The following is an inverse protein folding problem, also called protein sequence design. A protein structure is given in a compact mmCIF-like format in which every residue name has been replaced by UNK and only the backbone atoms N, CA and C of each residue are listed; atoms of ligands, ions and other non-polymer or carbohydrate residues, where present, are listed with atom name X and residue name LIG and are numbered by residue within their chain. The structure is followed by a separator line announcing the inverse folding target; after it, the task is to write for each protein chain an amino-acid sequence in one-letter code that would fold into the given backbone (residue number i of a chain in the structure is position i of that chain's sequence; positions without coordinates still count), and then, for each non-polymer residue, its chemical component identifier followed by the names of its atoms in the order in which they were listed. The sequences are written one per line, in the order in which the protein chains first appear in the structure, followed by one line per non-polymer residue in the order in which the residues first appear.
data_IF_849200742419
#
_entry.id   IF_849200742419
#
_cell.length_a   1.000
_cell.length_b   1.000
_cell.length_c   1.000
_cell.angle_alpha   90.00
_cell.angle_beta   90.00
_cell.angle_gamma   90.00
#
_symmetry.space_group_name_H-M   'P 1'
#
loop_
_entity.id
_entity.type
_entity.pdbx_description
1 polymer ?
#
# COMPACT_ATOMS: atom_id res chain seq x y z
N UNK A 1 6.97 8.92 10.43
CA UNK A 1 6.14 8.23 9.60
C UNK A 1 5.29 8.75 8.75
N UNK A 2 4.48 8.32 7.85
CA UNK A 2 3.28 8.39 7.61
C UNK A 2 2.60 7.04 8.02
N UNK A 3 1.82 6.71 8.16
CA UNK A 3 1.24 5.40 8.45
C UNK A 3 -0.63 5.48 8.09
N UNK A 4 -0.74 4.29 6.90
CA UNK A 4 -1.96 4.47 6.46
C UNK A 4 -2.83 3.29 7.03
N UNK A 5 -4.42 3.29 7.59
CA UNK A 5 -4.82 2.43 8.00
C UNK A 5 -6.31 2.37 7.08
N UNK A 6 -6.51 1.03 7.17
CA UNK A 6 -7.16 0.45 5.49
C UNK A 6 -8.33 -0.20 6.08
N UNK A 7 -9.84 -0.07 6.09
CA UNK A 7 -10.74 -0.66 6.64
C UNK A 7 -11.54 -0.81 5.46
N UNK A 8 -12.19 -2.07 4.76
CA UNK A 8 -12.65 -2.33 4.06
C UNK A 8 -13.99 -3.39 4.20
N UNK A 9 -14.96 -2.73 3.76
CA UNK A 9 -16.48 -3.51 4.19
C UNK A 9 -16.69 -4.77 3.46
N UNK A 10 -17.14 -5.58 3.22
CA UNK A 10 -17.19 -6.76 2.13
C UNK A 10 -19.07 -6.93 1.86
N UNK A 11 -19.35 -6.74 0.76
CA UNK A 11 -21.10 -6.76 0.86
C UNK A 11 -21.60 -7.70 1.76
N UNK A 12 -22.58 -7.32 2.92
CA UNK A 12 -23.60 -8.01 3.65
C UNK A 12 -24.14 -9.28 3.09
N UNK A 13 -24.50 -10.37 3.69
CA UNK A 13 -25.43 -11.63 3.25
C UNK A 13 -24.77 -12.40 2.15
N UNK A 14 -23.60 -12.59 1.92
CA UNK A 14 -22.69 -13.33 0.82
C UNK A 14 -21.26 -14.06 1.70
N UNK A 15 -20.85 -14.78 0.62
CA UNK A 15 -19.84 -15.28 1.66
C UNK A 15 -18.79 -15.12 1.13
N UNK A 16 -17.91 -14.30 2.49
CA UNK A 16 -17.64 -13.29 2.43
C UNK A 16 -15.74 -14.19 1.76
N UNK A 17 -15.66 -15.09 2.54
CA UNK A 17 -14.50 -16.00 1.94
C UNK A 17 -14.37 -16.23 -0.04
N UNK A 18 -15.10 -15.26 -0.34
CA UNK A 18 -15.19 -14.84 -1.88
C UNK A 18 -14.44 -13.63 -2.35
N UNK A 19 -14.21 -12.85 -1.34
CA UNK A 19 -13.83 -11.42 -1.65
C UNK A 19 -12.44 -11.82 -0.93
N UNK A 20 -11.56 -10.56 -1.54
CA UNK A 20 -10.33 -10.07 -1.71
C UNK A 20 -9.86 -9.02 -1.29
N UNK A 21 -9.21 -7.96 -0.86
CA UNK A 21 -8.86 -6.67 -1.18
C UNK A 21 -6.94 -6.67 -1.32
N UNK A 22 -7.08 -5.86 -2.71
CA UNK A 22 -5.53 -5.54 -3.10
C UNK A 22 -5.12 -4.14 -3.12
N UNK A 23 -4.27 -3.73 -2.89
CA UNK A 23 -3.87 -2.52 -2.35
C UNK A 23 -2.66 -2.70 -3.94
N UNK A 24 -2.86 -1.23 -4.89
CA UNK A 24 -1.90 -1.04 -5.63
C UNK A 24 -1.34 0.72 -5.30
N UNK A 25 -0.07 0.66 -6.11
CA UNK A 25 0.48 1.67 -5.58
C UNK A 25 1.17 2.52 -6.86
N UNK A 26 1.23 3.91 -7.24
CA UNK A 26 2.13 4.46 -8.15
C UNK A 26 2.85 5.85 -7.62
N UNK A 27 3.61 6.59 -7.92
CA UNK A 27 3.92 8.05 -7.41
C UNK A 27 5.28 8.69 -7.74
N UNK A 28 5.42 9.13 -7.51
CA UNK A 28 7.10 10.14 -7.74
C UNK A 28 7.48 10.23 -6.04
N UNK A 29 8.67 10.16 -6.03
CA UNK A 29 9.73 10.55 -4.69
C UNK A 29 10.95 11.17 -5.12
N UNK A 30 11.28 12.80 -5.12
CA UNK A 30 12.20 13.23 -4.87
C UNK A 30 12.91 13.79 -4.10
N UNK A 31 14.09 14.04 -3.93
CA UNK A 31 15.10 15.14 -3.24
C UNK A 31 15.35 16.20 -3.93
N UNK A 32 15.50 17.34 -3.61
CA UNK A 32 15.69 18.37 -3.43
C UNK A 32 17.06 18.35 -3.91
N UNK A 33 17.99 19.71 -4.78
CA UNK A 33 18.89 19.59 -5.09
C UNK A 33 19.43 20.28 -3.43
N UNK A 34 20.76 19.43 -3.01
CA UNK A 34 21.53 19.95 -1.72
C UNK A 34 21.99 21.58 -1.81
N UNK A 35 21.57 22.09 -0.74
CA UNK A 35 22.21 23.48 -0.59
C UNK A 35 22.17 24.60 -1.68
N UNK A 36 20.82 25.71 -1.62
CA UNK A 36 20.60 26.72 -1.51
C UNK A 36 20.59 26.95 -3.32
N UNK A 37 20.88 25.99 -4.32
CA UNK A 37 20.23 26.22 -5.96
C UNK A 37 18.66 25.62 -6.02
N UNK A 38 17.88 26.14 -5.68
CA UNK A 38 16.26 25.90 -6.06
C UNK A 38 16.00 25.71 -7.63
N UNK A 39 16.90 25.38 -8.22
CA UNK A 39 17.08 25.44 -9.80
C UNK A 39 17.93 23.86 -10.00
N UNK A 40 18.34 23.47 -9.27
CA UNK A 40 18.96 22.05 -9.29
C UNK A 40 18.05 20.79 -10.06
N UNK A 41 18.90 19.64 -9.98
CA UNK A 41 17.94 18.75 -10.70
C UNK A 41 17.77 18.04 -9.27
N UNK A 42 16.50 17.70 -9.39
CA UNK A 42 16.43 16.76 -8.21
C UNK A 42 16.46 15.36 -8.40
N UNK A 43 16.66 14.61 -7.40
CA UNK A 43 16.54 13.22 -7.46
C UNK A 43 15.62 12.40 -7.25
N UNK A 44 15.86 11.65 -8.08
CA UNK A 44 14.84 9.94 -8.50
C UNK A 44 15.22 9.59 -7.23
N UNK A 45 14.24 9.02 -6.47
CA UNK A 45 14.41 7.94 -5.50
C UNK A 45 13.32 6.71 -6.07
N UNK A 46 12.55 6.90 -6.48
CA UNK A 46 11.47 5.86 -6.86
C UNK A 46 12.38 4.23 -6.92
N UNK A 47 13.34 3.74 -7.09
CA UNK A 47 14.17 2.64 -7.25
C UNK A 47 14.62 2.04 -6.09
N UNK A 48 14.13 3.37 -4.77
CA UNK A 48 14.45 2.51 -3.40
C UNK A 48 13.40 2.50 -2.24
N UNK A 49 12.47 2.54 -3.40
CA UNK A 49 10.95 2.29 -2.01
C UNK A 49 10.79 1.03 -2.04
N UNK A 50 10.23 0.66 -1.04
CA UNK A 50 9.74 -0.83 -0.54
C UNK A 50 8.56 -1.31 -0.84
N UNK A 51 8.53 -1.73 -2.14
CA UNK A 51 7.78 -2.09 -2.89
C UNK A 51 8.34 -3.03 -4.02
N UNK A 52 7.29 -4.68 -4.03
CA UNK A 52 8.48 -5.06 -5.40
C UNK A 52 8.50 -4.78 -6.67
N UNK A 53 9.79 -4.46 -6.94
CA UNK A 53 10.28 -3.64 -8.03
C UNK A 53 10.23 -2.14 -8.34
N UNK A 54 10.07 -1.72 -7.32
CA UNK A 54 10.20 0.02 -7.02
C UNK A 54 8.98 0.31 -7.08
N UNK A 55 9.03 1.73 -6.67
CA UNK A 55 7.97 3.31 -7.12
C UNK A 55 7.55 2.86 -8.30
N UNK A 56 6.50 2.81 -9.24
CA UNK A 56 6.05 2.84 -10.63
C UNK A 56 6.04 4.48 -10.82
N UNK A 57 6.00 5.26 -12.16
CA UNK A 57 5.71 6.48 -12.04
C UNK A 57 4.09 6.57 -12.49
N UNK A 58 3.44 7.87 -11.68
CA UNK A 58 2.01 8.09 -12.11
C UNK A 58 1.77 7.82 -14.02
N UNK A 59 0.94 7.04 -14.16
CA UNK A 59 -0.12 6.45 -13.42
C UNK A 59 0.02 5.13 -13.66
N UNK A 60 0.98 4.71 -13.80
CA UNK A 60 1.21 3.01 -13.45
C UNK A 60 1.42 2.36 -12.23
N UNK A 61 0.16 2.21 -11.94
CA UNK A 61 -0.14 1.53 -10.50
C UNK A 61 0.75 -0.20 -10.60
N UNK A 62 1.46 -0.42 -9.42
CA UNK A 62 2.09 -1.77 -9.04
C UNK A 62 1.36 -2.43 -7.70
N UNK A 63 1.43 -3.70 -7.73
CA UNK A 63 0.76 -4.44 -6.74
C UNK A 63 1.47 -4.33 -5.66
N UNK A 64 0.94 -3.37 -4.45
CA UNK A 64 1.67 -3.36 -2.93
C UNK A 64 1.52 -4.38 -2.23
N UNK A 65 2.38 -5.65 -3.07
CA UNK A 65 1.89 -6.90 -2.03
C UNK A 65 2.77 -7.83 -2.95
N UNK A 66 3.67 -8.60 -2.08
CA UNK A 66 4.37 -9.55 -2.61
C UNK A 66 3.35 -10.84 -3.49
N UNK A 67 3.73 -10.61 -4.76
CA UNK A 67 3.35 -11.65 -5.85
C UNK A 67 3.88 -12.40 -5.81
N UNK A 68 5.03 -12.81 -5.40
CA UNK A 68 5.86 -13.39 -6.19
C UNK A 68 6.00 -14.90 -5.35
N UNK A 69 5.01 -14.94 -4.26
CA UNK A 69 5.06 -15.88 -3.19
C UNK A 69 4.36 -16.69 -3.64
N UNK A 70 4.32 -18.22 -4.21
CA UNK A 70 3.42 -19.39 -4.12
C UNK A 70 3.28 -20.47 -2.85
N UNK A 71 2.07 -20.69 -2.32
CA UNK A 71 0.97 -19.94 -2.93
C UNK A 71 0.86 -18.79 -2.52
N UNK A 72 0.29 -17.52 -3.62
CA UNK A 72 0.14 -16.03 -3.20
C UNK A 72 -1.16 -16.43 -1.97
N UNK A 73 -0.27 -15.55 -0.92
CA UNK A 73 -1.18 -15.46 0.15
C UNK A 73 -2.14 -14.27 0.12
N UNK A 74 -3.07 -13.87 -0.73
CA UNK A 74 -3.67 -13.03 -0.85
C UNK A 74 -5.55 -13.13 -0.72
N UNK A 75 -5.93 -12.67 -0.08
CA UNK A 75 -7.32 -12.88 0.80
C UNK A 75 -7.72 -13.87 1.97
N UNK A 76 -8.48 -13.73 2.22
CA UNK A 76 -9.14 -15.11 2.81
C UNK A 76 -8.27 -16.41 2.84
N UNK A 77 -7.18 -16.80 3.92
CA UNK A 77 -6.66 -17.69 4.73
C UNK A 77 -7.06 -18.54 5.75
N UNK A 78 -6.28 -19.36 5.89
CA UNK A 78 -6.53 -20.40 7.35
C UNK A 78 -5.57 -19.71 8.51
N UNK A 79 -5.03 -19.23 8.38
CA UNK A 79 -4.44 -18.68 9.35
C UNK A 79 -3.82 -16.86 9.16
N UNK A 80 -3.81 -16.43 10.39
CA UNK A 80 -3.59 -14.49 9.68
C UNK A 80 -2.20 -14.39 9.13
N UNK A 81 -2.14 -13.00 8.19
CA UNK A 81 -1.19 -12.52 7.89
C UNK A 81 0.18 -12.39 8.80
N UNK A 82 1.10 -11.55 8.39
CA UNK A 82 1.97 -10.55 9.36
C UNK A 82 0.98 -9.81 10.22
N UNK A 83 1.31 -9.97 11.58
CA UNK A 83 1.00 -9.01 12.26
C UNK A 83 1.33 -7.41 12.24
N UNK A 84 2.42 -7.13 12.02
CA UNK A 84 3.07 -5.79 11.27
C UNK A 84 3.65 -6.03 9.86
N UNK A 85 3.22 -5.13 8.97
CA UNK A 85 2.16 -4.23 9.11
C UNK A 85 0.72 -5.48 9.17
N UNK A 86 0.09 -4.96 9.56
CA UNK A 86 -1.79 -5.25 10.17
C UNK A 86 -2.35 -6.03 8.85
N UNK A 87 -2.10 -7.09 8.77
CA UNK A 87 -3.87 -7.31 7.43
C UNK A 87 -4.39 -8.78 7.69
N UNK A 88 -5.44 -8.25 8.26
CA UNK A 88 -6.51 -9.59 8.81
C UNK A 88 -8.12 -9.19 8.43
N UNK A 89 -8.60 -10.52 8.93
CA UNK A 89 -9.83 -10.22 8.36
C UNK A 89 -10.85 -10.70 9.44
N UNK A 90 -11.70 -9.79 9.54
CA UNK A 90 -12.50 -9.99 11.57
C UNK A 90 -13.96 -10.03 10.81
N UNK A 91 -14.22 -10.52 11.53
CA UNK A 91 -16.52 -10.36 11.77
C UNK A 91 -16.30 -8.49 12.12
N UNK A 92 -18.16 -8.50 12.23
CA UNK A 92 -18.49 -7.26 12.44
C UNK A 92 -18.03 -6.80 13.63
N UNK A 93 -17.84 -8.00 14.78
CA UNK A 93 -18.07 -7.96 16.01
C UNK A 93 -16.32 -7.56 16.48
N UNK A 94 -15.67 -7.62 15.38
CA UNK A 94 -14.25 -7.21 15.51
C UNK A 94 -13.31 -8.34 15.74
N UNK A 95 -13.98 -9.74 16.09
CA UNK A 95 -13.48 -10.63 16.41
C UNK A 95 -12.49 -11.14 14.80
N UNK A 96 -11.46 -12.15 14.91
CA UNK A 96 -10.75 -11.93 13.71
C UNK A 96 -11.28 -13.46 13.40
N UNK A 97 -10.81 -13.00 12.25
CA UNK A 97 -11.45 -14.29 11.18
C UNK A 97 -10.95 -14.28 9.74
N UNK A 98 -9.98 -14.77 9.55
CA UNK A 98 -8.81 -14.75 8.38
C UNK A 98 -9.70 -15.42 7.40
N UNK A 99 -10.76 -17.05 7.78
CA UNK A 99 -11.13 -17.73 6.42
C UNK A 99 -12.75 -16.76 5.96
N UNK A 100 -13.05 -15.87 6.88
CA UNK A 100 -14.74 -15.66 6.41
C UNK A 100 -15.13 -14.69 7.03
N UNK A 101 -13.98 -13.59 7.68
CA UNK A 101 -14.41 -12.38 8.11
C UNK A 101 -14.48 -10.78 6.86
N UNK A 102 -15.64 -10.77 7.08
CA UNK A 102 -16.62 -9.63 5.89
C UNK A 102 -15.51 -8.01 6.01
N UNK A 103 -14.79 -8.14 7.25
CA UNK A 103 -14.03 -6.96 7.19
C UNK A 103 -12.57 -7.16 7.13
N UNK A 104 -11.76 -6.29 6.23
CA UNK A 104 -10.59 -6.43 6.11
C UNK A 104 -10.14 -4.96 6.71
N UNK A 105 -8.74 -5.22 7.31
CA UNK A 105 -8.47 -3.84 8.08
C UNK A 105 -6.85 -4.11 7.62
N UNK A 106 -6.27 -3.22 7.13
CA UNK A 106 -4.71 -2.90 6.49
C UNK A 106 -4.12 -2.22 7.12
N UNK A 107 -2.62 -2.37 7.66
CA UNK A 107 -2.13 -1.45 7.76
C UNK A 107 -0.84 -0.86 6.71
N UNK A 108 -0.23 0.18 6.56
CA UNK A 108 0.65 0.49 5.64
C UNK A 108 1.71 1.70 5.54
N UNK A 109 3.07 1.58 5.31
CA UNK A 109 3.91 2.59 6.03
C UNK A 109 4.96 3.14 4.85
N UNK A 110 4.37 3.80 3.82
CA UNK A 110 5.65 3.84 2.49
C UNK A 110 7.01 4.34 3.19
N UNK A 111 7.80 3.53 3.24
CA UNK A 111 9.30 3.91 3.86
C UNK A 111 10.64 3.58 1.94
N UNK A 112 11.88 4.39 2.36
CA UNK A 112 12.54 4.58 1.24
C UNK A 112 13.55 3.20 1.94
N UNK A 113 14.43 2.97 1.10
CA UNK A 113 15.19 1.77 2.43
C UNK A 113 16.46 1.92 1.67
N UNK A 114 17.62 1.44 2.36
CA UNK A 114 19.37 1.64 1.70
C UNK A 114 19.98 2.84 1.71
N UNK A 115 19.10 4.12 2.13
CA UNK A 115 19.80 5.40 1.93
C UNK A 115 19.70 6.22 3.18
N UNK A 116 21.29 6.83 3.59
CA UNK A 116 20.85 7.37 5.20
C UNK A 116 20.70 9.04 4.74
N UNK A 117 19.16 9.29 5.64
CA UNK A 117 19.13 10.61 5.19
C UNK A 117 19.64 11.47 6.11
N UNK A 118 20.63 12.92 5.28
CA UNK A 118 20.98 13.84 6.43
C UNK A 118 20.47 14.67 6.44
N UNK A 119 21.10 15.82 7.76
CA UNK A 119 20.42 16.92 7.66
C UNK A 119 20.05 17.87 6.57
N UNK A 120 19.59 18.92 6.47
CA UNK A 120 19.41 20.16 5.29
C UNK A 120 18.72 19.18 3.93
N UNK A 121 18.89 17.53 3.86
CA UNK A 121 17.96 17.30 2.80
C UNK A 121 16.57 17.49 2.73
N UNK A 122 15.84 17.94 1.78
CA UNK A 122 14.27 17.63 1.24
C UNK A 122 13.69 17.40 0.56
N UNK A 123 12.57 16.43 0.45
CA UNK A 123 11.78 15.63 -0.15
C UNK A 123 10.53 15.96 -0.21
N UNK A 124 10.28 15.69 -1.91
CA UNK A 124 8.42 15.64 -1.85
C UNK A 124 8.18 14.07 -1.92
N UNK A 125 6.77 14.10 -1.90
CA UNK A 125 6.51 12.72 -1.72
C UNK A 125 5.39 12.74 -2.38
N UNK A 126 4.39 12.29 -3.53
CA UNK A 126 3.67 12.03 -4.25
C UNK A 126 3.06 10.34 -4.67
N UNK A 127 2.39 10.44 -3.74
CA UNK A 127 1.85 8.83 -3.73
C UNK A 127 0.18 8.65 -4.32
N UNK A 128 0.02 7.77 -5.03
CA UNK A 128 -1.14 7.28 -5.46
C UNK A 128 -1.70 6.32 -4.80
N UNK A 129 -3.03 6.04 -4.35
CA UNK A 129 -3.22 4.54 -3.90
C UNK A 129 -4.18 4.32 -5.01
N UNK A 130 -4.29 2.66 -4.98
CA UNK A 130 -5.43 1.90 -5.79
C UNK A 130 -6.03 0.90 -4.91
N UNK A 131 -7.35 0.64 -4.34
CA UNK A 131 -7.66 -0.49 -3.71
C UNK A 131 -8.72 -1.26 -4.59
N UNK A 132 -8.71 -2.81 -4.72
CA UNK A 132 -9.70 -3.01 -5.60
C UNK A 132 -10.01 -4.36 -4.72
N UNK A 133 -11.47 -3.92 -4.72
CA UNK A 133 -11.96 -4.99 -4.01
C UNK A 133 -12.41 -6.27 -5.36
N UNK A 134 -12.19 -7.77 -4.96
CA UNK A 134 -12.03 -8.74 -6.09
C UNK A 134 -13.32 -9.73 -5.40
N UNK A 135 -13.99 -10.37 -5.99
CA UNK A 135 -15.12 -11.05 -5.98
C UNK A 135 -14.35 -12.63 -6.67
N UNK A 136 -13.99 -13.29 -6.38
CA UNK A 136 -13.06 -14.87 -7.27
C UNK A 136 -13.93 -15.43 -7.78
N UNK A 137 -15.27 -14.94 -8.23
CA UNK A 137 -16.12 -15.69 -9.69
C UNK A 137 -16.64 -14.46 -10.54
N UNK A 138 -16.16 -13.14 -9.93
CA UNK A 138 -16.37 -12.11 -10.82
C UNK A 138 -15.62 -10.87 -11.17
N UNK A 139 -14.55 -11.39 -10.50
CA UNK A 139 -13.25 -10.21 -10.91
C UNK A 139 -13.44 -8.70 -9.88
N UNK A 140 -12.83 -8.19 -10.58
CA UNK A 140 -12.91 -6.42 -9.85
C UNK A 140 -14.45 -5.82 -9.51
N UNK A 141 -15.15 -6.09 -7.87
CA UNK A 141 -16.04 -5.52 -8.26
C UNK A 141 -16.31 -4.02 -7.67
N UNK A 142 -15.14 -3.80 -7.41
CA UNK A 142 -15.22 -2.16 -7.05
C UNK A 142 -13.40 -1.56 -7.17
N UNK A 143 -13.69 -0.41 -7.24
CA UNK A 143 -11.93 0.11 -6.98
C UNK A 143 -12.09 1.53 -6.18
N UNK A 144 -11.42 1.88 -5.20
CA UNK A 144 -11.17 3.18 -4.57
C UNK A 144 -9.91 3.49 -5.09
N UNK A 145 -9.87 4.90 -4.80
CA UNK A 145 -8.44 6.09 -5.37
C UNK A 145 -8.29 6.53 -3.92
N UNK A 146 -6.90 6.81 -3.31
CA UNK A 146 -6.75 8.10 -2.82
C UNK A 146 -4.79 8.23 -2.71
N UNK A 147 -4.65 9.80 -2.61
CA UNK A 147 -3.51 10.00 -2.72
C UNK A 147 -2.96 10.84 -1.52
N UNK A 148 -1.50 10.74 -1.60
CA UNK A 148 -0.86 11.03 -0.40
C UNK A 148 0.14 12.50 -0.96
N UNK A 149 0.65 13.59 -0.24
CA UNK A 149 1.17 14.27 -1.00
C UNK A 149 1.76 14.50 0.48
N UNK A 150 3.33 14.75 0.32
CA UNK A 150 3.90 15.11 1.67
C UNK A 150 5.58 16.01 1.50
N UNK A 151 6.05 16.66 2.12
CA UNK A 151 6.90 17.52 1.84
C UNK A 151 7.95 17.40 3.03
N UNK A 152 9.02 16.74 3.07
CA UNK A 152 9.50 16.84 4.62
C UNK A 152 11.20 17.80 4.29
N UNK A 153 11.30 18.08 5.21
CA UNK A 153 13.11 18.52 5.49
C UNK A 153 13.16 17.76 7.02
N UNK A 154 14.80 17.24 6.30
CA UNK A 154 15.54 16.39 7.44
C UNK A 154 16.45 17.26 8.21
#
# INVERSE_FOLDING_TARGET
SGQFTIEIHFPPGEDCSKYEYRQFICGRIEMLPAGADPAGPMTDLRSLFTVPGGLQPIPNYTQDGNTGLTPQRMGHRSGPGSTIPLNHYVNADGTENQRNGCIFRGEDFPAITGRITNSGEQYEFDFRFMGQIVHKDRGVIARKFWSVQEDFLI
#
